data_IF_214556648855
#
_entry.id   IF_214556648855
#
_cell.length_a   1.000
_cell.length_b   1.000
_cell.length_c   1.000
_cell.angle_alpha   90.00
_cell.angle_beta   90.00
_cell.angle_gamma   90.00
#
_symmetry.space_group_name_H-M   'P 1'
#
loop_
_entity.id
_entity.type
_entity.pdbx_description
1 polymer ?
#
# COMPACT_ATOMS: atom_id res chain seq x y z
N UNK A 1 -23.94 -18.45 -11.35
CA UNK A 1 -22.88 -17.20 -12.21
C UNK A 1 -22.56 -16.74 -11.13
N UNK A 2 -21.86 -16.44 -10.63
CA UNK A 2 -21.05 -15.84 -9.57
C UNK A 2 -21.54 -13.88 -10.00
N UNK A 3 -22.66 -13.38 -9.03
CA UNK A 3 -23.24 -12.27 -9.68
C UNK A 3 -22.17 -10.57 -10.09
N UNK A 4 -20.87 -11.35 -9.68
CA UNK A 4 -19.91 -10.28 -9.68
C UNK A 4 -19.27 -10.47 -11.15
N UNK A 5 -19.78 -12.02 -12.15
CA UNK A 5 -19.36 -11.90 -13.68
C UNK A 5 -20.29 -11.19 -14.36
N UNK A 6 -21.55 -10.83 -13.60
CA UNK A 6 -22.91 -10.33 -14.47
C UNK A 6 -22.88 -9.17 -14.06
N UNK A 7 -21.91 -8.29 -13.08
CA UNK A 7 -21.89 -6.82 -12.62
C UNK A 7 -20.66 -6.15 -14.25
N UNK A 8 -19.96 -7.36 -14.33
CA UNK A 8 -18.75 -6.79 -15.14
C UNK A 8 -19.22 -6.75 -16.45
N UNK A 9 -20.01 -7.71 -17.10
CA UNK A 9 -20.65 -7.69 -18.49
C UNK A 9 -21.47 -6.74 -18.65
N UNK A 10 -22.46 -6.05 -17.77
CA UNK A 10 -22.91 -4.61 -17.77
C UNK A 10 -22.11 -3.28 -18.13
N UNK A 11 -21.02 -3.50 -17.07
CA UNK A 11 -20.26 -2.41 -17.35
C UNK A 11 -19.60 -2.67 -18.53
N UNK A 12 -18.56 -3.67 -19.17
CA UNK A 12 -18.30 -3.68 -20.55
C UNK A 12 -19.59 -3.39 -21.55
N UNK A 13 -20.56 -3.80 -21.25
CA UNK A 13 -21.68 -3.40 -22.48
C UNK A 13 -21.77 -1.90 -22.51
N UNK A 14 -21.95 -0.80 -21.44
CA UNK A 14 -22.07 0.37 -20.69
C UNK A 14 -20.89 0.88 -21.58
N UNK A 15 -19.76 0.28 -21.61
CA UNK A 15 -18.68 0.96 -22.31
C UNK A 15 -18.31 0.82 -23.40
N UNK A 16 -19.23 -0.45 -23.89
CA UNK A 16 -19.03 -0.10 -25.50
C UNK A 16 -20.22 0.31 -26.38
N UNK A 17 -21.22 0.69 -25.34
CA UNK A 17 -22.20 1.38 -25.58
C UNK A 17 -21.59 2.64 -25.90
N UNK A 18 -21.18 3.32 -25.03
CA UNK A 18 -20.55 4.66 -25.25
C UNK A 18 -19.53 4.87 -26.20
N UNK A 19 -18.89 3.75 -26.31
CA UNK A 19 -17.54 4.05 -27.05
C UNK A 19 -18.02 4.44 -28.81
N UNK A 20 -19.54 3.42 -28.70
CA UNK A 20 -19.82 3.27 -30.16
C UNK A 20 -20.55 4.85 -30.41
N UNK A 21 -20.56 5.58 -29.72
CA UNK A 21 -21.80 7.34 -30.26
C UNK A 21 -19.97 7.64 -30.47
N UNK A 22 -18.57 7.86 -29.61
CA UNK A 22 -17.53 8.69 -30.21
C UNK A 22 -16.99 7.94 -31.49
N UNK A 23 -17.13 6.65 -31.53
CA UNK A 23 -16.45 6.22 -33.02
C UNK A 23 -17.32 6.60 -34.33
N UNK A 24 -18.70 6.65 -34.16
CA UNK A 24 -19.66 6.53 -35.73
C UNK A 24 -19.53 7.98 -35.90
N UNK A 25 -18.76 9.41 -35.37
CA UNK A 25 -18.93 10.10 -35.56
C UNK A 25 -18.21 10.86 -37.10
N UNK A 26 -17.20 10.52 -37.16
CA UNK A 26 -15.78 10.92 -38.22
C UNK A 26 -15.81 9.82 -39.72
N UNK A 27 -17.12 9.31 -40.12
CA UNK A 27 -17.19 9.16 -40.95
C UNK A 27 -18.02 9.87 -42.30
N UNK A 28 -18.37 11.21 -42.14
CA UNK A 28 -19.51 11.76 -42.92
C UNK A 28 -18.84 13.87 -42.97
N UNK A 29 -16.98 13.16 -42.96
CA UNK A 29 -16.61 14.57 -43.78
C UNK A 29 -15.02 14.03 -44.39
N UNK A 30 -15.87 14.29 -45.80
CA UNK A 30 -15.39 14.16 -47.08
C UNK A 30 -15.98 14.95 -48.22
N UNK A 31 -16.32 16.16 -48.47
CA UNK A 31 -16.00 16.61 -49.54
C UNK A 31 -16.73 18.35 -49.92
N UNK A 32 -15.58 19.13 -49.90
CA UNK A 32 -15.24 20.59 -50.84
C UNK A 32 -15.96 21.82 -50.17
N UNK A 33 -14.70 22.53 -49.71
CA UNK A 33 -14.42 23.96 -49.78
C UNK A 33 -16.01 24.65 -50.15
N UNK A 34 -16.77 25.52 -49.17
CA UNK A 34 -17.12 26.74 -49.45
C UNK A 34 -17.60 27.62 -48.67
N UNK A 35 -16.75 28.74 -48.44
CA UNK A 35 -17.38 29.96 -47.46
C UNK A 35 -18.65 30.61 -47.30
N UNK A 36 -19.42 29.74 -45.72
CA UNK A 36 -20.48 30.29 -45.32
C UNK A 36 -20.16 31.12 -44.07
N UNK A 37 -20.58 32.25 -43.91
CA UNK A 37 -20.54 32.77 -42.60
C UNK A 37 -21.88 32.37 -42.19
N UNK A 38 -21.85 32.21 -40.89
CA UNK A 38 -22.60 32.45 -39.81
C UNK A 38 -24.07 31.97 -39.24
N UNK A 39 -24.30 30.70 -39.57
CA UNK A 39 -24.90 29.67 -39.05
C UNK A 39 -24.66 28.65 -38.36
N UNK A 40 -23.75 27.78 -38.94
CA UNK A 40 -23.05 26.64 -38.48
C UNK A 40 -22.23 26.55 -37.52
N UNK A 41 -21.31 28.14 -37.48
CA UNK A 41 -20.83 28.48 -35.89
C UNK A 41 -21.16 28.18 -34.87
N UNK A 42 -22.55 28.67 -34.22
CA UNK A 42 -23.03 28.73 -33.64
C UNK A 42 -23.78 27.11 -33.20
N UNK A 43 -24.11 26.45 -34.18
CA UNK A 43 -24.20 24.57 -34.08
C UNK A 43 -23.18 23.93 -33.75
N UNK A 44 -21.82 24.10 -34.49
CA UNK A 44 -20.13 23.82 -34.25
C UNK A 44 -20.04 23.86 -32.47
N UNK A 45 -20.58 24.74 -32.08
CA UNK A 45 -20.42 25.74 -30.81
C UNK A 45 -21.06 24.61 -29.62
N UNK A 46 -22.79 24.99 -29.90
CA UNK A 46 -23.30 23.87 -29.14
C UNK A 46 -23.08 22.36 -29.21
N UNK A 47 -22.73 21.57 -30.04
CA UNK A 47 -21.94 20.52 -30.46
C UNK A 47 -21.34 20.16 -29.80
N UNK A 48 -20.18 21.20 -29.82
CA UNK A 48 -18.79 21.50 -28.85
C UNK A 48 -18.64 21.33 -27.31
N UNK A 49 -20.35 22.30 -26.57
CA UNK A 49 -20.69 22.62 -25.36
C UNK A 49 -21.21 20.70 -24.70
N UNK A 50 -21.82 20.68 -25.76
CA UNK A 50 -22.65 19.22 -25.55
C UNK A 50 -21.37 18.09 -25.48
N UNK A 51 -20.29 17.84 -26.09
CA UNK A 51 -19.34 16.99 -25.99
C UNK A 51 -18.45 17.29 -24.72
N UNK A 52 -18.06 18.75 -24.64
CA UNK A 52 -17.41 18.93 -23.21
C UNK A 52 -18.65 18.64 -21.95
N UNK A 53 -19.87 18.34 -22.07
CA UNK A 53 -20.71 18.16 -21.64
C UNK A 53 -20.40 16.76 -20.95
N UNK A 54 -20.80 16.09 -21.70
CA UNK A 54 -20.18 14.53 -21.98
C UNK A 54 -19.17 13.71 -21.00
N UNK A 55 -18.50 15.07 -21.91
CA UNK A 55 -16.92 14.46 -21.39
C UNK A 55 -16.44 15.01 -19.72
N UNK A 56 -17.35 15.68 -19.01
CA UNK A 56 -17.39 16.08 -17.74
C UNK A 56 -17.94 14.79 -16.70
N UNK A 57 -18.99 14.81 -17.19
CA UNK A 57 -19.99 13.33 -16.88
C UNK A 57 -19.14 12.28 -16.98
N UNK A 58 -18.59 11.75 -17.73
CA UNK A 58 -17.32 10.72 -18.04
C UNK A 58 -16.33 10.86 -16.80
N UNK A 59 -15.55 12.20 -16.97
CA UNK A 59 -14.24 12.21 -16.02
C UNK A 59 -15.29 11.94 -14.42
N UNK A 60 -16.15 12.64 -14.48
CA UNK A 60 -17.05 12.83 -13.18
C UNK A 60 -17.23 11.35 -12.14
N UNK A 61 -17.47 10.53 -13.59
CA UNK A 61 -18.20 9.01 -13.07
C UNK A 61 -17.06 8.14 -13.22
N UNK A 62 -15.64 8.53 -13.71
CA UNK A 62 -14.67 7.93 -14.01
C UNK A 62 -13.72 8.02 -12.28
N UNK A 63 -13.64 9.54 -11.62
CA UNK A 63 -13.31 9.71 -10.29
C UNK A 63 -14.24 9.02 -9.10
N UNK A 64 -15.63 9.02 -9.56
CA UNK A 64 -16.50 8.71 -8.39
C UNK A 64 -16.38 7.18 -8.50
N UNK A 65 -16.37 6.33 -9.52
CA UNK A 65 -16.13 4.83 -9.29
C UNK A 65 -14.47 4.58 -8.73
N UNK A 66 -13.74 5.44 -9.86
CA UNK A 66 -11.84 5.10 -8.75
C UNK A 66 -12.45 5.14 -6.85
N UNK A 67 -12.74 6.12 -6.48
CA UNK A 67 -12.92 6.91 -5.12
C UNK A 67 -13.61 6.02 -4.58
N UNK A 68 -15.00 5.44 -4.89
CA UNK A 68 -15.63 3.69 -4.67
C UNK A 68 -14.71 2.64 -4.50
N UNK A 69 -13.65 2.23 -5.49
CA UNK A 69 -12.88 1.44 -5.43
C UNK A 69 -12.06 1.46 -4.61
N UNK A 70 -11.63 2.50 -4.15
CA UNK A 70 -10.19 2.80 -3.36
C UNK A 70 -10.82 2.46 -1.80
N UNK A 71 -12.05 3.01 -1.78
CA UNK A 71 -12.51 2.88 -0.41
C UNK A 71 -12.49 1.47 -0.03
N UNK A 72 -13.28 0.85 -1.13
CA UNK A 72 -13.79 -0.69 -0.78
C UNK A 72 -12.47 -1.62 -0.85
N UNK A 73 -11.31 -0.91 -1.24
CA UNK A 73 -10.47 -2.01 -0.95
C UNK A 73 -9.72 -1.75 0.39
N UNK A 74 -9.85 -0.35 0.92
CA UNK A 74 -9.45 -0.02 2.20
C UNK A 74 -10.13 -0.34 2.96
N UNK A 75 -11.09 -0.55 3.51
CA UNK A 75 -12.75 -1.24 4.16
C UNK A 75 -12.57 -2.69 4.13
N UNK A 76 -12.19 -3.16 2.86
CA UNK A 76 -11.97 -4.52 2.66
C UNK A 76 -10.52 -5.20 3.48
N UNK A 77 -9.36 -4.39 3.41
CA UNK A 77 -8.50 -4.68 3.83
C UNK A 77 -7.91 -4.45 5.74
N UNK A 78 -9.42 -3.48 6.34
CA UNK A 78 -9.36 -3.35 7.51
C UNK A 78 -10.26 -4.25 8.40
N UNK A 79 -10.99 -5.32 7.37
CA UNK A 79 -11.56 -6.44 7.92
C UNK A 79 -11.05 -7.55 8.08
N UNK A 80 -9.59 -7.91 7.84
CA UNK A 80 -8.86 -8.73 7.43
C UNK A 80 -8.43 -8.95 9.55
N UNK A 81 -8.06 -10.24 9.65
CA UNK A 81 -7.93 -10.53 10.99
C UNK A 81 -6.46 -9.80 11.78
N UNK A 82 -6.50 -8.81 12.64
CA UNK A 82 -4.98 -8.65 13.39
C UNK A 82 -3.82 -9.82 13.38
N UNK A 83 -3.02 -9.72 13.43
CA UNK A 83 -1.44 -10.64 13.86
C UNK A 83 -2.14 -10.73 15.34
N UNK A 84 -2.76 -10.45 16.23
CA UNK A 84 -2.92 -10.58 17.60
C UNK A 84 -4.00 -11.29 18.19
N UNK A 85 -5.21 -11.34 16.85
CA UNK A 85 -6.41 -11.72 17.39
C UNK A 85 -6.89 -13.10 16.96
N UNK A 86 -5.63 -14.17 16.40
CA UNK A 86 -5.75 -15.25 15.98
C UNK A 86 -4.49 -16.30 16.23
N UNK A 87 -4.51 -17.54 16.07
CA UNK A 87 -3.34 -18.31 16.53
C UNK A 87 -2.03 -17.80 15.59
N UNK A 88 -1.93 -16.75 15.24
CA UNK A 88 -0.93 -16.21 14.28
C UNK A 88 -0.09 -15.15 15.33
N UNK A 89 -1.12 -14.89 16.47
CA UNK A 89 -0.48 -13.86 17.88
C UNK A 89 0.83 -14.59 18.38
N UNK A 90 1.14 -15.80 18.57
CA UNK A 90 1.90 -17.00 19.17
C UNK A 90 3.42 -16.80 18.16
N UNK A 91 2.67 -17.02 17.20
CA UNK A 91 4.05 -16.69 15.90
C UNK A 91 4.54 -15.83 15.73
N UNK A 92 3.53 -14.43 16.09
CA UNK A 92 3.68 -12.98 15.90
C UNK A 92 4.50 -12.34 17.11
N UNK A 93 4.39 -13.13 17.78
CA UNK A 93 5.21 -12.99 19.59
C UNK A 93 7.08 -13.57 19.28
N UNK A 94 6.61 -15.33 18.75
CA UNK A 94 7.99 -15.62 18.18
C UNK A 94 9.13 -15.15 17.55
N UNK A 95 8.38 -14.28 16.62
CA UNK A 95 9.16 -13.54 15.52
C UNK A 95 9.80 -12.34 16.05
N UNK A 96 8.68 -11.49 16.74
CA UNK A 96 9.15 -10.38 17.41
C UNK A 96 10.46 -10.52 18.37
N UNK A 97 9.92 -11.52 19.60
CA UNK A 97 11.19 -12.12 20.35
C UNK A 97 12.30 -12.56 19.48
N UNK A 98 12.39 -13.50 18.76
CA UNK A 98 13.41 -13.67 17.90
C UNK A 98 14.22 -12.42 16.99
N UNK A 99 13.80 -11.61 16.56
CA UNK A 99 14.16 -9.91 16.13
C UNK A 99 15.25 -9.26 17.39
N UNK A 100 13.95 -9.00 18.08
CA UNK A 100 14.79 -8.31 19.77
C UNK A 100 16.06 -9.63 20.02
N UNK A 101 16.05 -10.49 20.04
CA UNK A 101 16.85 -11.16 20.27
C UNK A 101 18.57 -11.14 19.56
N UNK A 102 18.27 -11.73 18.01
CA UNK A 102 19.13 -11.31 17.45
C UNK A 102 19.91 -9.44 17.37
N UNK A 103 19.11 -8.88 17.68
CA UNK A 103 19.36 -7.16 17.68
C UNK A 103 20.40 -7.00 18.88
N UNK A 104 19.98 -7.79 20.08
CA UNK A 104 20.37 -8.00 21.23
C UNK A 104 22.22 -8.40 20.63
N UNK A 105 21.91 -9.87 20.47
CA UNK A 105 22.88 -10.25 19.94
C UNK A 105 24.33 -9.85 19.06
N UNK A 106 23.97 -9.11 17.90
CA UNK A 106 24.76 -8.22 17.16
C UNK A 106 25.07 -6.95 18.18
N UNK A 107 24.12 -5.84 19.18
CA UNK A 107 24.23 -5.22 19.46
C UNK A 107 25.78 -5.65 20.55
N UNK A 108 25.79 -6.66 21.30
CA UNK A 108 26.39 -7.53 22.20
C UNK A 108 27.78 -7.28 21.76
N UNK A 109 28.18 -8.07 20.20
CA UNK A 109 29.20 -8.54 19.50
C UNK A 109 29.97 -7.06 19.21
N UNK A 110 29.43 -6.27 18.97
CA UNK A 110 29.89 -4.92 18.40
C UNK A 110 30.32 -4.09 19.91
N UNK A 111 29.67 -4.29 21.07
CA UNK A 111 29.83 -4.02 22.22
C UNK A 111 31.07 -4.58 22.80
N UNK A 112 31.08 -6.22 22.69
CA UNK A 112 32.24 -6.51 22.94
C UNK A 112 33.82 -6.03 21.78
N UNK A 113 33.44 -6.10 20.81
CA UNK A 113 34.54 -5.51 19.85
C UNK A 113 35.02 -3.84 20.15
N UNK A 114 35.06 -3.05 21.43
CA UNK A 114 35.40 -2.24 21.91
C UNK A 114 34.48 -0.68 21.73
N UNK A 115 33.31 -1.03 21.45
CA UNK A 115 32.31 0.81 21.04
C UNK A 115 31.68 0.21 21.80
N UNK A 116 31.62 1.22 22.95
CA UNK A 116 30.75 1.03 24.53
C UNK A 116 30.10 2.16 24.27
N UNK A 117 29.54 2.88 23.14
CA UNK A 117 28.61 4.06 23.44
C UNK A 117 27.05 2.92 22.58
N UNK A 118 26.11 3.08 23.89
CA UNK A 118 25.26 2.35 23.16
C UNK A 118 24.16 2.74 22.44
N UNK A 119 24.13 3.73 21.61
CA UNK A 119 23.74 4.69 20.65
C UNK A 119 23.61 4.34 19.27
N UNK A 120 25.43 4.34 19.49
CA UNK A 120 25.86 3.76 18.38
C UNK A 120 26.07 1.96 17.82
N UNK A 121 25.56 1.20 18.83
CA UNK A 121 25.70 0.15 18.35
C UNK A 121 24.32 -0.68 18.48
N UNK A 122 23.25 0.41 18.62
CA UNK A 122 21.88 -0.18 17.92
C UNK A 122 21.45 -0.86 16.94
N UNK A 123 20.77 -1.50 16.33
CA UNK A 123 20.16 -1.29 14.98
C UNK A 123 19.74 -0.55 14.60
N UNK A 124 19.82 0.03 13.70
CA UNK A 124 18.50 0.40 12.53
C UNK A 124 16.50 0.47 12.84
N UNK A 125 16.05 0.93 12.82
CA UNK A 125 14.08 0.36 12.41
C UNK A 125 14.61 -0.39 11.39
N UNK A 126 15.18 -0.05 10.47
CA UNK A 126 15.61 -0.79 9.21
C UNK A 126 15.81 -1.99 9.26
N UNK A 127 16.56 -2.32 9.93
CA UNK A 127 17.45 -3.48 9.96
C UNK A 127 16.15 -4.53 11.24
N UNK A 128 15.88 -4.03 12.05
CA UNK A 128 14.78 -4.95 13.05
C UNK A 128 13.84 -5.21 11.77
N UNK A 129 12.82 -4.50 11.10
CA UNK A 129 12.08 -4.86 10.05
C UNK A 129 12.64 -5.71 9.50
N UNK A 130 14.12 -5.70 8.70
CA UNK A 130 14.72 -7.24 8.05
C UNK A 130 14.84 -8.73 8.67
N UNK A 131 14.75 -8.26 10.33
CA UNK A 131 15.55 -9.60 11.02
C UNK A 131 14.03 -10.04 11.42
N UNK A 132 12.66 -8.97 11.41
CA UNK A 132 11.44 -9.96 11.36
C UNK A 132 10.97 -10.75 10.14
N UNK A 133 11.23 -10.39 8.84
CA UNK A 133 11.07 -10.98 7.58
C UNK A 133 12.20 -11.91 7.20
N UNK A 134 13.49 -11.88 7.52
CA UNK A 134 14.04 -13.08 7.57
C UNK A 134 13.56 -14.11 8.00
N UNK A 135 12.93 -14.06 9.58
CA UNK A 135 12.03 -14.65 10.51
C UNK A 135 10.74 -15.15 9.74
N UNK A 136 10.32 -14.23 9.38
CA UNK A 136 9.16 -15.02 8.50
C UNK A 136 9.27 -15.96 7.31
N UNK A 137 10.55 -15.45 6.38
CA UNK A 137 10.55 -16.24 5.36
C UNK A 137 11.17 -17.33 5.69
N UNK A 138 11.94 -17.44 6.89
CA UNK A 138 12.55 -18.69 7.56
C UNK A 138 11.85 -19.77 7.71
N UNK A 139 10.58 -19.29 8.34
CA UNK A 139 9.73 -20.15 9.29
C UNK A 139 8.57 -19.97 7.80
N UNK A 140 8.77 -20.22 6.34
CA UNK A 140 7.88 -20.39 5.25
C UNK A 140 6.55 -19.66 5.47
N UNK A 141 6.36 -18.44 6.44
CA UNK A 141 5.05 -17.99 6.79
C UNK A 141 4.73 -16.80 5.60
N UNK A 142 3.36 -17.32 5.09
CA UNK A 142 2.92 -15.93 4.81
C UNK A 142 1.73 -15.00 5.21
N UNK A 143 2.00 -13.62 5.28
CA UNK A 143 1.88 -13.11 5.84
C UNK A 143 0.41 -12.03 4.88
N UNK A 144 -0.19 -11.44 5.36
CA UNK A 144 -0.89 -9.97 4.07
C UNK A 144 -0.40 -9.03 4.21
N UNK A 145 -0.43 -8.19 3.31
CA UNK A 145 0.08 -6.80 3.28
C UNK A 145 -0.04 -5.81 4.69
N UNK A 146 -1.26 -6.00 5.18
CA UNK A 146 -1.89 -5.41 6.49
C UNK A 146 -0.88 -6.00 7.82
N UNK A 147 -0.84 -7.45 8.06
CA UNK A 147 -0.50 -7.77 8.97
C UNK A 147 1.51 -7.87 8.65
N UNK A 148 1.45 -7.66 7.57
CA UNK A 148 3.16 -6.83 7.63
C UNK A 148 3.57 -5.77 7.87
N UNK A 149 2.32 -5.00 8.02
CA UNK A 149 2.18 -3.57 8.45
C UNK A 149 2.31 -3.12 10.02
N UNK A 150 1.71 -4.11 10.65
CA UNK A 150 1.83 -4.83 11.67
C UNK A 150 2.95 -4.91 12.38
N UNK A 151 3.56 -5.57 11.82
CA UNK A 151 4.98 -5.90 12.10
C UNK A 151 5.98 -5.27 12.37
N UNK A 152 5.87 -4.27 10.95
CA UNK A 152 6.48 -3.12 10.61
C UNK A 152 6.16 -1.47 11.70
N UNK A 153 5.39 -1.47 12.32
CA UNK A 153 4.64 -1.02 13.62
C UNK A 153 5.85 -1.09 14.69
N UNK A 154 5.55 -3.02 15.30
CA UNK A 154 6.51 -2.52 16.34
C UNK A 154 8.11 -2.82 16.32
N UNK A 155 8.23 -2.56 15.19
CA UNK A 155 9.55 -1.72 15.30
C UNK A 155 10.50 -0.86 16.28
N UNK A 156 9.52 -0.20 16.67
CA UNK A 156 10.14 1.09 17.73
C UNK A 156 10.34 0.31 19.00
N UNK A 157 9.27 -0.38 19.20
CA UNK A 157 8.95 -1.60 20.02
C UNK A 157 10.40 -2.45 20.47
N UNK A 158 10.19 -2.78 19.72
CA UNK A 158 11.37 -3.98 19.42
C UNK A 158 12.87 -2.92 19.61
N UNK A 159 13.31 -1.96 19.26
CA UNK A 159 14.32 -1.02 19.17
C UNK A 159 14.19 -0.72 20.09
N UNK A 160 13.64 -0.17 21.62
CA UNK A 160 13.03 0.17 22.42
C UNK A 160 13.93 -1.08 23.65
N UNK A 161 13.58 -2.29 23.30
CA UNK A 161 13.38 -3.36 24.18
C UNK A 161 15.24 -4.02 23.74
N UNK A 162 15.78 -3.92 22.61
CA UNK A 162 16.83 -3.87 22.83
C UNK A 162 17.76 -2.85 23.62
N UNK A 163 17.60 -1.54 23.09
CA UNK A 163 18.09 -0.52 23.60
C UNK A 163 17.84 -0.72 25.50
N UNK A 164 17.17 -1.37 26.20
CA UNK A 164 16.89 -1.40 27.68
C UNK A 164 17.74 -2.76 28.08
N UNK A 165 17.79 -3.71 27.05
CA UNK A 165 18.58 -4.49 27.33
C UNK A 165 20.17 -4.51 26.99
N UNK A 166 20.70 -3.37 26.86
CA UNK A 166 21.80 -3.14 26.39
C UNK A 166 22.53 -1.95 27.03
N UNK A 167 21.37 -1.28 28.03
CA UNK A 167 21.87 -0.55 28.69
C UNK A 167 21.78 -1.64 30.30
N UNK A 168 21.27 -2.00 30.29
CA UNK A 168 21.33 -3.33 31.44
C UNK A 168 22.57 -4.12 31.43
N UNK A 169 23.04 -4.44 30.37
CA UNK A 169 24.12 -5.28 30.10
C UNK A 169 25.27 -4.18 30.21
N UNK A 170 25.27 -3.05 30.07
CA UNK A 170 26.65 -2.27 30.11
C UNK A 170 26.60 -2.38 31.95
N UNK A 171 25.72 -1.51 32.87
CA UNK A 171 25.91 -1.93 33.94
C UNK A 171 26.17 -3.17 34.70
N UNK A 172 25.74 -4.18 33.98
CA UNK A 172 26.29 -5.65 34.32
C UNK A 172 27.86 -5.69 34.08
N UNK A 173 28.63 -5.27 32.88
CA UNK A 173 29.75 -5.52 32.87
C UNK A 173 30.57 -4.30 33.54
N UNK A 174 29.91 -3.24 34.27
CA UNK A 174 30.58 -2.40 34.85
C UNK A 174 31.07 -2.75 35.76
N UNK A 175 29.81 -3.42 37.20
CA UNK A 175 29.79 -4.18 38.31
C UNK A 175 31.09 -5.19 38.52
N UNK A 176 31.07 -5.92 37.66
CA UNK A 176 31.83 -7.58 37.34
C UNK A 176 33.50 -6.57 37.16
N UNK A 177 33.32 -5.20 36.42
CA UNK A 177 35.32 -4.77 36.64
C UNK A 177 35.61 -4.20 37.66
N UNK A 178 34.66 -3.96 38.96
CA UNK A 178 35.10 -3.31 40.30
C UNK A 178 35.43 -4.34 41.59
#
# INVERSE_FOLDING_TARGET
MKITKVYFCFIYLLIINLLKQCLCENYLYEKDNYNLADPFANILEEKKKKKRKILYALIGTAITLAGIAALGIGIHESKRKSIWDTQLAVISDDILKSAIAKGIENSKEIYRRGIHDINKILPSIKDIKEYMREEIKRKDLKFTRSQMKEFDSMSRYALYSIKYAMETYKKGCELEML
#
